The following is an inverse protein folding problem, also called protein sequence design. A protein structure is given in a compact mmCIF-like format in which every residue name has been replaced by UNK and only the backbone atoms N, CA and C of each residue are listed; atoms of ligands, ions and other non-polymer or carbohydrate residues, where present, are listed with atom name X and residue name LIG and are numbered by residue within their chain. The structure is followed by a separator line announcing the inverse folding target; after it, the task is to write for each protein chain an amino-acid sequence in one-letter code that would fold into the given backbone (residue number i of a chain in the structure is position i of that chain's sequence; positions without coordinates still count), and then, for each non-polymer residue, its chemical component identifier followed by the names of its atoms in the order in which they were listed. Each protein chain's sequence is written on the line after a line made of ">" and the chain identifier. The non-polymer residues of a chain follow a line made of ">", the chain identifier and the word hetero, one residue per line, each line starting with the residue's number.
data_IF_157247355816
#
_entry.id   IF_157247355816
#
_cell.length_a   1.000
_cell.length_b   1.000
_cell.length_c   1.000
_cell.angle_alpha   90.00
_cell.angle_beta   90.00
_cell.angle_gamma   90.00
#
_symmetry.space_group_name_H-M   'P 1'
#
loop_
_entity.id
_entity.type
_entity.pdbx_description
1 polymer ?
#
# COMPACT_ATOMS: atom_id res chain seq x y z
N UNK A 1 13.25 -5.29 0.48
CA UNK A 1 12.84 -5.14 -0.88
C UNK A 1 12.69 -3.89 -1.03
N UNK A 2 11.46 -3.01 -0.31
CA UNK A 2 11.49 -1.71 -0.49
C UNK A 2 12.82 -1.10 0.02
N UNK A 3 13.19 -0.89 1.38
CA UNK A 3 14.61 -0.50 1.99
C UNK A 3 15.88 -0.91 1.29
N UNK A 4 15.65 -1.87 0.04
CA UNK A 4 17.09 -1.95 -0.03
C UNK A 4 17.16 -1.62 -2.16
N UNK A 5 15.79 -2.01 -2.73
CA UNK A 5 15.10 -1.45 -3.91
C UNK A 5 14.26 -0.21 -4.29
N UNK A 6 14.15 0.73 -3.19
CA UNK A 6 13.54 1.69 -3.31
C UNK A 6 12.25 1.58 -4.25
N UNK A 7 11.73 0.38 -4.36
CA UNK A 7 10.61 0.26 -5.20
C UNK A 7 9.63 -0.89 -4.44
N UNK A 8 8.40 -0.79 -4.87
CA UNK A 8 7.52 -2.25 -4.53
C UNK A 8 7.99 -3.21 -5.34
N UNK A 9 7.66 -4.57 -5.06
CA UNK A 9 7.54 -5.20 -5.99
C UNK A 9 7.05 -5.52 -7.33
N UNK A 10 6.68 -6.43 -7.69
CA UNK A 10 6.33 -5.98 -9.66
C UNK A 10 4.71 -6.73 -9.28
N UNK A 11 4.37 -7.32 -8.11
CA UNK A 11 2.91 -8.17 -7.80
C UNK A 11 2.01 -6.71 -7.85
N UNK A 12 2.98 -5.44 -6.98
CA UNK A 12 1.67 -4.36 -6.60
C UNK A 12 1.19 -3.18 -7.67
N UNK A 13 -0.22 -3.01 -7.75
CA UNK A 13 -0.66 -2.24 -8.40
C UNK A 13 -1.49 -1.47 -8.11
N UNK A 14 -1.36 -0.37 -8.46
CA UNK A 14 -1.85 1.26 -7.76
C UNK A 14 -3.53 1.19 -8.13
N UNK A 15 -4.23 1.57 -6.93
CA UNK A 15 -5.98 1.52 -7.13
C UNK A 15 -6.06 2.19 -8.50
N UNK A 16 -5.38 2.92 -9.28
CA UNK A 16 -6.14 3.14 -10.98
C UNK A 16 -5.64 2.54 -11.40
N UNK A 17 -5.17 1.46 -11.47
CA UNK A 17 -4.45 0.07 -12.76
C UNK A 17 -5.50 -0.77 -12.12
N UNK A 18 -5.54 -1.20 -10.83
CA UNK A 18 -6.45 -2.43 -10.17
C UNK A 18 -7.80 -1.96 -10.68
N UNK A 19 -8.56 -0.77 -10.72
CA UNK A 19 -9.93 -0.74 -11.17
C UNK A 19 -10.10 -0.50 -12.73
N UNK A 20 -8.84 -0.09 -13.52
CA UNK A 20 -9.16 -0.39 -15.07
C UNK A 20 -9.09 -1.60 -15.71
N UNK A 21 -8.77 -2.71 -15.05
CA UNK A 21 -8.25 -4.57 -14.69
C UNK A 21 -9.68 -4.88 -14.24
N UNK A 22 -10.65 -3.98 -13.63
CA UNK A 22 -11.76 -5.03 -13.37
C UNK A 22 -12.28 -4.68 -11.86
N UNK A 23 -11.01 -4.11 -10.81
CA UNK A 23 -11.22 -4.32 -9.20
C UNK A 23 -12.36 -3.28 -8.96
N UNK A 24 -13.07 -3.42 -8.08
CA UNK A 24 -14.43 -2.92 -7.47
C UNK A 24 -14.41 -3.13 -5.90
N UNK A 25 -13.36 -2.04 -5.45
CA UNK A 25 -13.04 -2.56 -3.74
C UNK A 25 -14.58 -2.91 -3.17
N UNK A 26 -16.05 -2.72 -3.39
CA UNK A 26 -16.72 -3.20 -2.49
C UNK A 26 -17.12 -4.68 -2.50
N UNK A 27 -17.00 -5.13 -4.15
CA UNK A 27 -17.17 -6.62 -4.48
C UNK A 27 -16.15 -7.17 -3.82
N UNK A 28 -15.10 -7.30 -3.21
CA UNK A 28 -14.09 -7.93 -2.66
C UNK A 28 -12.95 -8.82 -4.35
N UNK A 29 -13.47 -7.99 -5.22
CA UNK A 29 -12.87 -9.06 -6.87
C UNK A 29 -11.51 -9.05 -6.36
N UNK A 30 -10.51 -8.61 -6.36
CA UNK A 30 -9.30 -8.15 -6.74
C UNK A 30 -8.83 -9.39 -6.86
N UNK A 31 -8.69 -10.33 -6.14
CA UNK A 31 -7.91 -11.76 -6.87
C UNK A 31 -8.40 -12.35 -7.89
N UNK A 32 -9.79 -12.36 -7.72
CA UNK A 32 -10.63 -12.64 -9.20
C UNK A 32 -10.74 -12.15 -10.92
N UNK A 33 -10.51 -11.19 -10.37
CA UNK A 33 -10.25 -10.21 -11.40
C UNK A 33 -8.25 -9.89 -11.99
N UNK A 34 -7.80 -10.14 -10.80
CA UNK A 34 -5.96 -9.88 -10.76
C UNK A 34 -5.35 -10.93 -9.65
N UNK A 35 -5.39 -11.93 -9.92
CA UNK A 35 -4.31 -13.20 -9.54
C UNK A 35 -3.21 -13.06 -9.04
N UNK A 36 -2.85 -12.99 -7.29
CA UNK A 36 -1.43 -12.67 -7.18
C UNK A 36 -0.90 -11.85 -7.08
N UNK A 37 -1.78 -10.52 -7.11
CA UNK A 37 -1.71 -8.83 -7.33
C UNK A 37 -2.33 -8.72 -5.73
N UNK A 38 -1.49 -7.42 -5.87
CA UNK A 38 -2.01 -6.31 -4.35
C UNK A 38 -1.65 -5.21 -4.70
N UNK A 39 -2.42 -4.23 -3.90
CA UNK A 39 -2.90 -2.57 -3.68
C UNK A 39 -1.62 -1.96 -3.58
N UNK A 40 -0.97 -1.39 -4.08
CA UNK A 40 0.27 -0.37 -3.77
C UNK A 40 0.91 0.47 -4.57
N UNK A 41 1.61 1.65 -4.19
CA UNK A 41 2.31 2.52 -5.21
C UNK A 41 1.34 3.83 -4.97
N UNK A 42 0.36 3.93 -4.70
CA UNK A 42 -0.17 5.45 -4.59
C UNK A 42 0.32 5.98 -3.63
N UNK A 43 -0.05 7.70 -3.78
CA UNK A 43 0.34 8.52 -2.91
C UNK A 43 -0.27 8.33 -1.66
N UNK A 44 0.33 8.76 -0.54
CA UNK A 44 0.00 9.02 1.38
C UNK A 44 0.20 10.44 0.98
N UNK A 45 -1.19 10.54 1.69
CA UNK A 45 -1.19 12.26 1.59
C UNK A 45 -0.67 12.71 3.09
N UNK A 46 -0.50 11.71 4.00
CA UNK A 46 -0.31 12.04 5.29
C UNK A 46 -0.78 13.20 6.23
N UNK A 47 -2.33 13.44 5.87
CA UNK A 47 -2.86 14.23 6.31
C UNK A 47 -3.41 14.69 7.90
N UNK A 48 -3.35 13.48 8.31
CA UNK A 48 -2.96 13.55 9.87
C UNK A 48 -1.71 13.72 10.65
N UNK A 49 -0.81 14.12 9.80
CA UNK A 49 0.84 14.56 10.25
C UNK A 49 1.50 13.41 11.19
N UNK A 50 1.24 12.60 10.81
CA UNK A 50 1.40 11.33 11.82
C UNK A 50 2.96 11.07 11.51
N UNK A 51 3.37 11.31 10.11
CA UNK A 51 4.93 11.28 9.79
C UNK A 51 5.33 12.24 9.46
N UNK A 52 6.57 12.89 9.50
CA UNK A 52 7.22 13.77 9.05
C UNK A 52 6.82 14.75 8.09
N UNK A 53 6.86 15.81 7.76
CA UNK A 53 6.15 16.28 6.47
C UNK A 53 7.35 16.84 5.61
N UNK A 54 8.47 16.40 5.67
CA UNK A 54 9.92 16.52 4.00
C UNK A 54 9.28 15.55 3.39
N UNK A 55 8.97 15.07 3.31
CA UNK A 55 8.62 14.02 2.59
C UNK A 55 7.31 13.66 1.39
N UNK A 56 7.71 12.83 0.39
CA UNK A 56 6.55 12.41 -0.22
C UNK A 56 6.52 10.73 0.47
N UNK A 57 5.44 10.48 0.29
CA UNK A 57 5.03 9.21 0.92
C UNK A 57 4.31 8.33 -0.26
N UNK A 58 4.66 7.26 0.10
CA UNK A 58 3.44 5.87 -1.05
C UNK A 58 3.60 4.94 0.16
N UNK A 59 1.82 4.09 -0.15
CA UNK A 59 0.98 2.86 0.88
C UNK A 59 1.12 1.85 -0.65
N UNK A 60 1.44 0.99 0.76
CA UNK A 60 1.19 -0.40 -0.08
C UNK A 60 0.22 -1.27 0.85
N UNK A 61 -0.22 -2.26 0.50
CA UNK A 61 -0.75 -3.42 1.02
C UNK A 61 0.24 -4.36 1.83
N UNK A 62 0.05 -5.17 3.03
CA UNK A 62 0.78 -6.30 3.05
C UNK A 62 -0.07 -7.24 3.68
N UNK A 63 0.22 -8.16 4.25
CA UNK A 63 -0.55 -9.40 4.88
C UNK A 63 -2.19 -9.74 3.46
N UNK A 64 -1.59 -9.28 2.74
CA UNK A 64 -3.22 -9.46 1.83
C UNK A 64 -3.09 -10.83 1.27
N UNK A 65 -4.44 -12.18 2.12
CA UNK A 65 -4.85 -13.31 1.23
C UNK A 65 -5.78 -13.28 0.63
N UNK A 66 -6.25 -12.19 -0.50
CA UNK A 66 -7.74 -12.34 -1.13
C UNK A 66 -8.79 -11.83 -0.37
N UNK A 67 -9.81 -11.32 -1.25
CA UNK A 67 -11.17 -10.73 -0.36
C UNK A 67 -10.94 -9.82 -0.11
N UNK A 68 -11.30 -9.16 1.60
CA UNK A 68 -11.55 -7.74 1.71
C UNK A 68 -9.89 -7.19 1.70
N UNK A 69 -9.54 -6.18 1.62
CA UNK A 69 -8.32 -5.34 1.74
C UNK A 69 -7.66 -5.48 3.72
N UNK A 70 -7.15 -5.75 4.16
CA UNK A 70 -6.63 -5.17 5.37
C UNK A 70 -6.22 -4.08 5.83
N UNK A 71 -6.07 -4.26 7.02
CA UNK A 71 -5.48 -2.58 7.90
C UNK A 71 -3.99 -2.66 7.65
N UNK A 72 -3.74 -3.34 7.41
CA UNK A 72 -1.93 -3.52 7.60
C UNK A 72 -1.24 -2.83 6.10
N UNK A 73 -0.98 -1.68 6.23
CA UNK A 73 0.20 -1.46 5.06
C UNK A 73 1.54 -0.82 5.44
N UNK A 74 2.41 -0.86 4.72
CA UNK A 74 3.69 -0.54 4.87
C UNK A 74 3.28 1.35 4.07
N UNK A 75 3.82 2.54 4.59
CA UNK A 75 4.63 3.62 3.94
C UNK A 75 5.97 4.14 4.43
N UNK A 76 5.78 4.17 2.82
CA UNK A 76 7.19 4.49 2.63
C UNK A 76 8.05 5.74 1.48
N UNK A 77 8.95 6.12 1.57
CA UNK A 77 9.54 7.10 0.61
C UNK A 77 10.78 6.45 -0.17
N UNK A 78 10.34 7.53 -1.23
CA UNK A 78 11.67 7.84 -2.53
C UNK A 78 13.03 6.92 -2.08
N UNK A 79 13.73 7.53 -0.40
CA UNK A 79 14.40 7.84 0.08
C UNK A 79 14.58 5.91 0.75
N UNK A 80 13.88 4.99 0.54
CA UNK A 80 13.45 3.67 0.96
C UNK A 80 13.65 3.66 2.54
N UNK A 81 12.99 5.07 3.77
CA UNK A 81 12.61 4.76 4.59
C UNK A 81 11.03 4.02 4.86
N UNK A 82 10.75 3.33 5.85
CA UNK A 82 9.34 2.46 6.27
C UNK A 82 8.80 2.45 7.26
N UNK A 83 7.52 2.78 7.36
CA UNK A 83 6.82 2.30 8.60
C UNK A 83 5.56 1.46 8.38
N UNK A 84 5.52 0.57 9.40
CA UNK A 84 4.42 -0.30 9.14
C UNK A 84 3.18 0.46 9.75
N UNK A 85 2.23 0.11 9.67
CA UNK A 85 0.51 0.38 10.21
C UNK A 85 -0.04 -0.86 9.90
N UNK A 86 -0.69 -1.16 11.34
CA UNK A 86 -1.33 -2.90 11.26
C UNK A 86 -2.96 -1.92 11.82
N UNK A 87 -3.06 -0.92 12.11
CA UNK A 87 -4.71 -0.51 12.75
C UNK A 87 -5.35 0.52 11.79
N UNK A 88 -5.00 0.60 10.40
CA UNK A 88 -5.60 1.55 9.61
C UNK A 88 -4.68 2.99 10.01
N UNK A 89 -3.87 3.24 9.62
CA UNK A 89 -3.02 4.50 9.56
C UNK A 89 -3.52 5.18 10.83
N UNK A 90 -3.59 4.54 11.92
CA UNK A 90 -3.61 5.24 13.62
C UNK A 90 -2.10 5.02 14.08
N UNK A 91 -1.44 4.16 14.12
CA UNK A 91 -0.37 4.37 14.71
C UNK A 91 0.55 3.68 13.30
N UNK A 92 2.01 4.48 13.62
CA UNK A 92 2.95 3.64 12.67
C UNK A 92 4.25 2.88 13.34
N UNK A 93 4.73 2.61 13.20
CA UNK A 93 5.98 1.86 13.66
C UNK A 93 7.21 1.46 12.74
N UNK A 94 8.42 2.57 13.13
CA UNK A 94 9.47 2.25 11.68
C UNK A 94 10.01 0.90 11.47
N UNK A 95 10.32 0.70 10.19
CA UNK A 95 10.95 -0.61 10.09
C UNK A 95 12.11 -0.56 10.24
#
# INVERSE_FOLDING_TARGET
>A
YVKEHHRLPHYYLTKKEARAKGWIAGKKNLCDVLPGRAIGGDVFKNRERKLPLAAVYYEADVNYRCGHRGTDRIVFTDAGKVWLTTDHYKTFTPQ
#
